data_IF_987515359505
#
_entry.id   IF_987515359505
#
_cell.length_a   1.000
_cell.length_b   1.000
_cell.length_c   1.000
_cell.angle_alpha   90.00
_cell.angle_beta   90.00
_cell.angle_gamma   90.00
#
_symmetry.space_group_name_H-M   'P 1'
#
loop_
_entity.id
_entity.type
_entity.pdbx_description
1 polymer ?
#
# COMPACT_ATOMS: atom_id res chain seq x y z
N UNK A 1 10.06 -20.11 1.23
CA UNK A 1 9.67 -19.16 -0.26
C UNK A 1 10.51 -17.79 0.39
N UNK A 2 11.37 -17.43 -0.55
CA UNK A 2 11.88 -16.09 -0.35
C UNK A 2 10.84 -15.19 -0.65
N UNK A 3 10.58 -13.84 0.63
CA UNK A 3 9.90 -12.90 0.36
C UNK A 3 10.42 -12.14 -0.53
N UNK A 4 9.87 -11.87 -2.07
CA UNK A 4 10.33 -11.45 -3.04
C UNK A 4 9.75 -10.17 -2.82
N UNK A 5 11.28 -9.13 -2.94
CA UNK A 5 10.84 -7.85 -3.19
C UNK A 5 9.76 -7.64 -4.04
N UNK A 6 8.70 -6.32 -3.86
CA UNK A 6 8.09 -6.15 -4.55
C UNK A 6 8.62 -4.83 -5.23
N UNK A 7 9.18 -5.00 -6.77
CA UNK A 7 9.74 -4.25 -7.58
C UNK A 7 8.67 -3.65 -8.71
N UNK A 8 7.34 -3.52 -7.86
CA UNK A 8 6.30 -3.10 -8.77
C UNK A 8 6.04 -1.44 -9.27
N UNK A 9 6.46 -1.50 -10.60
CA UNK A 9 6.16 0.12 -10.46
C UNK A 9 5.13 0.29 -11.40
N UNK A 10 3.95 1.15 -11.41
CA UNK A 10 2.64 1.72 -12.40
C UNK A 10 2.95 2.04 -13.53
N UNK A 11 2.52 1.86 -14.63
CA UNK A 11 2.85 2.73 -15.20
C UNK A 11 1.70 3.69 -15.56
N UNK A 12 2.33 4.78 -16.01
CA UNK A 12 1.06 6.10 -15.96
C UNK A 12 1.23 6.53 -17.62
N UNK A 13 0.31 5.78 -18.61
CA UNK A 13 0.22 5.80 -19.86
C UNK A 13 -0.98 7.30 -19.94
N UNK A 14 -1.55 7.60 -19.15
CA UNK A 14 -2.46 8.76 -19.54
C UNK A 14 -1.87 10.03 -18.48
N UNK A 15 -0.95 10.31 -18.12
CA UNK A 15 -0.44 11.35 -17.32
C UNK A 15 -1.38 11.86 -16.24
N UNK A 16 -2.02 10.87 -15.44
CA UNK A 16 -3.03 10.66 -14.47
C UNK A 16 -2.22 11.78 -13.16
N UNK A 17 -0.95 11.26 -13.04
CA UNK A 17 0.08 12.55 -11.75
C UNK A 17 0.01 14.03 -12.15
N UNK A 18 -0.77 14.29 -13.47
CA UNK A 18 -0.26 15.72 -13.63
C UNK A 18 -1.95 16.19 -13.28
N UNK A 19 -2.70 15.47 -12.81
CA UNK A 19 -4.03 16.39 -11.79
C UNK A 19 -4.07 16.26 -10.50
N UNK A 20 -3.14 15.61 -10.12
CA UNK A 20 -2.49 15.46 -8.89
C UNK A 20 -2.06 16.65 -8.07
N UNK A 21 -2.16 16.87 -6.72
CA UNK A 21 -1.49 17.82 -6.59
C UNK A 21 0.05 17.01 -5.59
N UNK A 22 0.72 17.93 -5.38
CA UNK A 22 2.36 17.56 -4.48
C UNK A 22 2.20 16.52 -3.00
N UNK A 23 0.91 17.24 -2.75
CA UNK A 23 0.35 16.26 -1.71
C UNK A 23 -0.43 15.11 -2.07
N UNK A 24 -1.22 14.68 -2.83
CA UNK A 24 -1.90 13.50 -3.23
C UNK A 24 -0.87 12.51 -3.52
N UNK A 25 0.40 12.77 -4.28
CA UNK A 25 1.42 12.14 -4.95
C UNK A 25 1.99 11.53 -3.66
N UNK A 26 2.37 12.23 -2.85
CA UNK A 26 2.99 12.05 -1.48
C UNK A 26 2.49 11.03 -0.25
N UNK A 27 1.22 11.29 -0.44
CA UNK A 27 0.34 10.22 0.56
C UNK A 27 0.38 8.96 -0.38
N UNK A 28 0.08 8.98 -1.53
CA UNK A 28 0.07 7.47 -2.42
C UNK A 28 1.40 6.90 -2.50
N UNK A 29 2.56 7.90 -2.87
CA UNK A 29 4.04 7.37 -2.47
C UNK A 29 3.96 6.44 -1.10
N UNK A 30 3.36 7.57 -0.05
CA UNK A 30 3.59 6.64 1.29
C UNK A 30 2.82 5.49 1.56
N UNK A 31 1.55 5.52 1.18
CA UNK A 31 0.90 4.00 1.05
C UNK A 31 1.53 3.29 0.19
N UNK A 32 2.14 3.34 -0.72
CA UNK A 32 2.40 2.25 -2.08
C UNK A 32 3.86 1.95 -0.64
N UNK A 33 4.66 2.59 -0.54
CA UNK A 33 5.95 2.03 0.02
C UNK A 33 5.58 1.22 1.80
N UNK A 34 4.63 1.36 2.08
CA UNK A 34 3.92 0.57 3.60
C UNK A 34 3.23 -0.61 2.89
N UNK A 35 2.52 -0.89 1.43
CA UNK A 35 2.24 -1.76 0.84
C UNK A 35 3.44 -2.95 0.36
N UNK A 36 4.01 -2.33 -0.49
CA UNK A 36 4.88 -3.29 -0.60
C UNK A 36 6.23 -3.70 0.80
N UNK A 37 6.48 -2.61 1.50
CA UNK A 37 7.18 -3.78 2.52
C UNK A 37 6.05 -4.90 3.14
N UNK A 38 5.09 -4.02 4.08
CA UNK A 38 4.30 -4.71 4.74
C UNK A 38 3.02 -6.11 4.53
N UNK A 39 2.85 -5.69 3.49
CA UNK A 39 1.73 -6.41 3.28
C UNK A 39 1.96 -7.48 1.85
N UNK A 40 2.93 -6.57 1.14
CA UNK A 40 3.28 -7.97 0.01
C UNK A 40 3.72 -9.55 -0.04
N UNK A 41 4.58 -9.17 1.50
CA UNK A 41 5.61 -10.43 1.51
C UNK A 41 4.31 -11.11 2.50
N UNK A 42 3.37 -10.98 2.68
CA UNK A 42 2.38 -11.89 3.66
C UNK A 42 1.11 -12.44 3.16
N UNK A 43 0.81 -11.46 2.08
CA UNK A 43 -0.98 -11.50 1.09
C UNK A 43 -1.04 -12.95 0.98
N UNK A 44 -0.03 -13.80 0.11
CA UNK A 44 -0.50 -14.74 -0.65
C UNK A 44 -0.91 -15.49 0.73
N UNK A 45 -0.12 -15.94 1.68
CA UNK A 45 -0.20 -16.98 2.46
C UNK A 45 -1.64 -16.87 3.19
N UNK A 46 -2.06 -15.39 3.75
CA UNK A 46 -3.15 -14.72 4.63
C UNK A 46 -4.52 -15.08 3.19
N UNK A 47 -4.15 -14.83 1.91
CA UNK A 47 -5.09 -15.03 0.88
C UNK A 47 -5.30 -16.62 1.03
N UNK A 48 -4.33 -17.69 0.93
CA UNK A 48 -4.76 -19.23 0.64
C UNK A 48 -5.16 -19.60 2.23
N UNK A 49 -4.78 -18.86 3.13
CA UNK A 49 -5.88 -19.25 4.66
C UNK A 49 -7.12 -18.97 4.68
N UNK A 50 -7.08 -17.98 3.60
CA UNK A 50 -8.48 -17.09 3.74
C UNK A 50 -8.72 -16.45 5.86
N UNK A 51 -7.68 -16.25 5.99
CA UNK A 51 -7.52 -15.24 7.03
C UNK A 51 -7.01 -14.21 7.05
N UNK A 52 -7.75 -13.35 7.99
CA UNK A 52 -7.66 -11.20 8.01
C UNK A 52 -6.17 -11.34 8.92
N UNK A 53 -5.33 -10.55 8.27
CA UNK A 53 -4.04 -10.08 8.97
C UNK A 53 -4.35 -8.73 9.84
N UNK A 54 -4.46 -9.19 11.02
CA UNK A 54 -5.14 -8.17 12.26
C UNK A 54 -4.10 -7.02 12.53
N UNK A 55 -2.66 -7.29 12.31
CA UNK A 55 -2.18 -6.11 12.70
C UNK A 55 -1.87 -5.25 11.54
N UNK A 56 -2.64 -5.51 10.38
CA UNK A 56 -2.34 -3.93 9.23
C UNK A 56 -3.82 -3.36 10.14
N UNK A 57 -4.33 -3.66 10.48
CA UNK A 57 -5.62 -2.18 11.34
C UNK A 57 -4.39 -1.30 12.04
N UNK A 58 -3.81 -1.72 12.82
CA UNK A 58 -3.12 -0.92 14.18
C UNK A 58 -1.60 -0.08 13.03
N UNK A 59 -1.26 -0.62 12.15
CA UNK A 59 -0.35 0.11 10.98
C UNK A 59 -0.69 0.97 10.30
N UNK A 60 -2.36 0.34 9.86
CA UNK A 60 -2.84 1.48 8.71
C UNK A 60 -3.19 2.80 9.70
N UNK A 61 -3.83 2.32 11.18
CA UNK A 61 -4.48 3.47 11.71
C UNK A 61 -2.80 4.61 12.05
N UNK A 62 -1.58 3.91 12.20
CA UNK A 62 -0.57 4.81 12.90
C UNK A 62 0.07 5.73 11.46
N UNK A 63 -0.48 4.85 10.07
CA UNK A 63 0.13 5.56 8.75
C UNK A 63 -0.74 7.13 8.62
N UNK A 64 -2.26 6.78 9.34
CA UNK A 64 -3.40 7.86 9.29
C UNK A 64 -4.55 7.98 7.93
N UNK A 65 -4.54 6.19 7.92
CA UNK A 65 -4.99 5.91 6.56
C UNK A 65 -6.89 5.79 7.04
N UNK A 66 -7.31 6.00 8.12
CA UNK A 66 -8.51 5.86 8.48
C UNK A 66 -8.98 7.21 8.94
N UNK A 67 -9.96 7.80 8.00
CA UNK A 67 -10.85 9.24 8.05
C UNK A 67 -9.69 9.82 7.95
N UNK A 68 -9.24 9.84 6.19
CA UNK A 68 -8.48 10.98 5.67
C UNK A 68 -8.96 12.29 4.80
N UNK A 69 -10.35 12.40 5.36
CA UNK A 69 -10.93 13.87 4.76
C UNK A 69 -11.72 14.36 6.49
N UNK A 70 -11.60 13.76 7.50
CA UNK A 70 -12.52 14.24 8.81
C UNK A 70 -11.01 15.08 9.40
#
# INVERSE_FOLDING_TARGET
>A
MAARTDLFTSPDYFNVDELLTEEHKLIRESVRNYVQKEISPIIEDYAQKAEFPEQIVKQLGDLGCFGPTV
#
